data_IF_815285891677
#
_entry.id   IF_815285891677
#
_cell.length_a   1.000
_cell.length_b   1.000
_cell.length_c   1.000
_cell.angle_alpha   90.00
_cell.angle_beta   90.00
_cell.angle_gamma   90.00
#
_symmetry.space_group_name_H-M   'P 1'
#
loop_
_entity.id
_entity.type
_entity.pdbx_description
1 polymer ?
#
# COMPACT_ATOMS: atom_id res chain seq x y z
N UNK A 1 0.08 -7.79 19.76
CA UNK A 1 0.25 -6.28 19.92
C UNK A 1 0.60 -5.99 20.76
N UNK A 2 2.07 -4.75 20.65
CA UNK A 2 2.81 -4.39 21.95
C UNK A 2 1.82 -3.47 22.69
N UNK A 3 1.98 -3.28 23.83
CA UNK A 3 0.38 -2.56 24.74
C UNK A 3 0.42 -1.40 24.51
N UNK A 4 -0.72 -0.65 24.09
CA UNK A 4 -1.01 0.31 23.97
C UNK A 4 -0.93 0.83 21.96
N UNK A 5 -0.02 -0.07 21.47
CA UNK A 5 -0.45 -0.22 19.79
C UNK A 5 -1.55 -0.28 19.00
N UNK A 6 -2.57 0.53 18.55
CA UNK A 6 -3.69 0.55 17.64
C UNK A 6 -3.23 0.50 16.24
N UNK A 7 -2.77 0.82 15.81
CA UNK A 7 -2.26 0.81 14.37
C UNK A 7 -1.52 -0.85 14.13
N UNK A 8 -1.92 -1.23 13.47
CA UNK A 8 -0.81 -2.46 12.26
C UNK A 8 -0.09 -2.63 11.68
N UNK A 9 -0.47 -1.55 10.16
CA UNK A 9 0.14 -1.61 9.57
C UNK A 9 1.38 0.04 9.51
N UNK A 10 2.59 -0.17 8.84
CA UNK A 10 3.40 0.83 8.66
C UNK A 10 4.03 0.57 7.26
N UNK A 11 4.07 1.69 7.03
CA UNK A 11 5.19 1.78 6.02
C UNK A 11 6.25 3.16 6.30
N UNK A 12 7.53 2.17 6.21
CA UNK A 12 8.87 2.65 6.85
C UNK A 12 10.14 3.12 5.95
N UNK A 13 10.38 4.49 5.46
CA UNK A 13 11.38 4.75 4.45
C UNK A 13 12.70 4.58 5.59
N UNK A 14 13.64 3.82 5.50
CA UNK A 14 14.60 3.57 5.92
C UNK A 14 16.16 3.75 5.19
N UNK A 15 16.74 4.58 5.46
CA UNK A 15 18.07 5.16 5.33
C UNK A 15 19.08 4.21 5.01
N UNK A 16 19.63 3.26 3.86
CA UNK A 16 19.98 1.70 3.63
C UNK A 16 21.83 2.15 4.59
N UNK A 17 22.21 3.22 4.31
CA UNK A 17 23.35 3.65 4.76
C UNK A 17 23.47 3.60 6.53
N UNK A 18 22.65 4.48 6.85
CA UNK A 18 22.54 4.86 8.58
C UNK A 18 21.82 3.79 9.11
N UNK A 19 20.95 3.04 8.83
CA UNK A 19 19.38 2.55 9.09
C UNK A 19 18.58 3.16 9.97
N UNK A 20 18.66 4.63 9.92
CA UNK A 20 17.66 5.50 10.28
C UNK A 20 16.16 5.72 9.74
N UNK A 21 15.23 5.21 10.25
CA UNK A 21 13.98 5.99 9.75
C UNK A 21 13.73 7.48 9.57
N UNK A 22 13.17 7.44 7.90
CA UNK A 22 13.36 9.14 7.92
C UNK A 22 12.30 9.40 7.82
N UNK A 23 11.18 8.59 7.91
CA UNK A 23 9.49 8.63 7.91
C UNK A 23 8.57 7.50 8.11
N UNK A 24 7.90 7.63 8.65
CA UNK A 24 6.60 6.38 9.10
C UNK A 24 5.28 6.58 9.07
N UNK A 25 5.06 6.06 8.30
CA UNK A 25 3.34 6.12 7.95
C UNK A 25 2.71 4.77 8.81
N UNK A 26 1.71 5.50 9.81
CA UNK A 26 1.17 4.29 10.15
C UNK A 26 -0.44 3.97 10.05
N UNK A 27 -0.91 3.21 9.63
CA UNK A 27 -2.42 3.01 9.99
C UNK A 27 -2.98 2.07 10.40
N UNK A 28 -4.40 1.82 10.38
CA UNK A 28 -5.33 0.19 11.33
C UNK A 28 -4.85 -0.60 10.62
N UNK A 29 -5.10 -0.90 9.75
CA UNK A 29 -4.96 -2.34 8.92
C UNK A 29 -3.92 -2.73 8.16
N UNK A 30 -3.11 -3.61 8.43
CA UNK A 30 -2.35 -4.19 7.93
C UNK A 30 -1.26 -3.98 6.66
N UNK A 31 -0.20 -3.39 6.56
CA UNK A 31 -0.02 -2.93 5.12
C UNK A 31 0.71 -4.00 4.65
N UNK A 32 0.31 -4.51 3.19
CA UNK A 32 0.77 -5.37 2.02
C UNK A 32 2.30 -5.01 1.28
N UNK A 33 2.62 -5.32 0.02
CA UNK A 33 3.60 -5.13 -0.72
C UNK A 33 3.81 -3.41 -1.10
N UNK A 34 4.81 -3.13 -1.40
CA UNK A 34 5.14 -1.62 -1.76
C UNK A 34 5.82 -1.88 -3.20
N UNK A 35 5.67 -0.47 -4.04
CA UNK A 35 6.33 -0.46 -5.35
C UNK A 35 7.13 0.99 -5.02
N UNK A 36 8.29 1.65 -5.15
CA UNK A 36 9.09 2.35 -5.64
C UNK A 36 8.80 2.86 -7.01
N UNK A 37 8.74 4.26 -7.48
CA UNK A 37 8.97 4.48 -9.12
C UNK A 37 10.18 5.51 -9.27
N UNK A 38 10.49 5.44 -10.13
CA UNK A 38 11.45 6.92 -10.69
C UNK A 38 11.18 7.83 -10.52
N UNK A 39 9.59 8.45 -10.51
CA UNK A 39 9.11 9.48 -10.39
C UNK A 39 8.40 10.01 -8.88
N UNK A 40 9.16 9.37 -7.65
CA UNK A 40 9.21 9.75 -6.65
C UNK A 40 8.47 9.24 -5.93
N UNK A 41 7.03 8.14 -6.54
CA UNK A 41 6.17 7.89 -5.45
C UNK A 41 6.54 6.36 -5.15
N UNK A 42 5.90 6.21 -3.56
CA UNK A 42 5.46 4.61 -3.67
C UNK A 42 4.01 4.12 -3.42
N UNK A 43 3.85 3.08 -4.07
CA UNK A 43 2.49 2.92 -4.09
C UNK A 43 2.43 1.52 -3.05
N UNK A 44 1.29 1.51 -2.68
CA UNK A 44 1.02 0.43 -1.30
C UNK A 44 -0.35 -0.02 -1.28
N UNK A 45 -0.62 -1.07 -0.59
CA UNK A 45 -1.82 -1.68 -0.36
C UNK A 45 -1.87 -2.11 0.81
N UNK A 46 -2.97 -2.10 1.59
CA UNK A 46 -3.23 -2.41 2.81
C UNK A 46 -4.60 -3.90 2.91
N UNK A 47 -4.41 -4.70 4.24
CA UNK A 47 -5.52 -4.98 3.93
C UNK A 47 -7.07 -4.83 4.67
N UNK A 48 -7.13 -3.79 4.67
CA UNK A 48 -8.68 -3.04 3.90
C UNK A 48 -8.89 -2.57 2.76
N UNK A 49 -8.10 -3.23 1.85
CA UNK A 49 -8.54 -2.75 0.45
C UNK A 49 -7.96 -1.39 -0.08
N UNK A 50 -7.53 -0.10 0.68
CA UNK A 50 -6.97 0.70 0.13
C UNK A 50 -5.51 0.24 -0.28
N UNK A 51 -5.60 1.07 -1.78
CA UNK A 51 -4.36 1.57 -2.36
C UNK A 51 -4.07 2.49 -2.61
N UNK A 52 -2.33 2.97 -2.48
CA UNK A 52 -1.87 4.63 -1.94
C UNK A 52 -1.35 4.69 -2.52
N UNK A 53 -0.92 6.11 -3.18
CA UNK A 53 0.86 6.49 -3.54
C UNK A 53 1.36 7.79 -2.49
N UNK A 54 2.35 7.09 -2.13
CA UNK A 54 2.86 8.23 -1.06
C UNK A 54 3.98 8.89 -1.95
N UNK A 55 4.37 9.95 -1.23
CA UNK A 55 5.89 10.92 -1.61
C UNK A 55 6.78 9.68 -0.91
N UNK A 56 8.07 9.45 -1.75
CA UNK A 56 8.73 8.77 -1.27
C UNK A 56 9.88 9.63 -0.29
N UNK A 57 10.20 10.99 -0.28
CA UNK A 57 10.66 12.03 0.54
C UNK A 57 9.77 12.21 1.97
N UNK A 58 8.62 12.42 2.12
CA UNK A 58 7.91 12.64 3.58
C UNK A 58 7.22 11.41 3.81
N UNK A 59 6.79 10.72 2.88
CA UNK A 59 5.51 9.47 3.14
C UNK A 59 4.08 9.85 3.22
N UNK A 60 3.95 11.32 2.69
CA UNK A 60 2.61 11.67 2.51
C UNK A 60 1.85 11.14 1.39
N UNK A 61 0.27 10.62 1.83
CA UNK A 61 -0.37 10.01 1.04
C UNK A 61 -0.86 11.33 0.39
N UNK A 62 -0.48 10.97 -1.34
CA UNK A 62 -0.79 12.00 -2.14
C UNK A 62 -1.80 11.43 -3.04
N UNK A 63 -2.17 10.15 -3.27
CA UNK A 63 -3.39 9.80 -3.41
C UNK A 63 -3.48 8.12 -3.16
N UNK A 64 -4.88 8.08 -2.76
CA UNK A 64 -5.88 7.10 -2.34
C UNK A 64 -7.13 6.66 -2.89
N UNK A 65 -6.96 4.92 -2.84
CA UNK A 65 -8.44 4.57 -3.51
C UNK A 65 -8.76 3.36 -2.73
N UNK A 66 -9.92 2.93 -2.49
CA UNK A 66 -10.57 1.56 -1.78
C UNK A 66 -10.79 0.80 -2.74
N UNK A 67 -10.03 -0.12 -2.97
CA UNK A 67 -10.38 -1.13 -4.04
C UNK A 67 -11.39 -2.35 -3.62
N UNK A 68 -11.97 -2.31 -2.47
CA UNK A 68 -12.69 -2.98 -1.70
C UNK A 68 -12.51 -3.95 -0.91
N UNK A 69 -11.60 -4.61 -1.64
CA UNK A 69 -11.21 -6.34 -0.88
C UNK A 69 -9.30 -5.79 -0.44
N UNK A 70 -8.94 -6.84 0.63
CA UNK A 70 -7.25 -6.57 0.57
C UNK A 70 -6.29 -6.59 -0.71
N UNK A 71 -5.54 -5.73 -0.36
CA UNK A 71 -4.69 -5.48 -1.76
C UNK A 71 -3.58 -6.63 -1.03
N UNK A 72 -3.53 -7.62 -2.06
CA UNK A 72 -2.62 -8.51 -1.73
C UNK A 72 -1.19 -8.98 -2.39
N UNK A 73 -1.31 -8.34 -3.89
CA UNK A 73 -0.66 -8.37 -4.91
C UNK A 73 0.62 -7.81 -4.64
N UNK A 74 1.98 -8.07 -5.39
CA UNK A 74 2.80 -6.92 -5.55
C UNK A 74 2.38 -5.68 -6.86
N UNK A 75 2.39 -4.81 -6.24
CA UNK A 75 2.35 -3.33 -7.33
C UNK A 75 3.35 -3.53 -8.46
N UNK A 76 2.98 -3.68 -9.66
CA UNK A 76 4.31 -3.41 -10.78
C UNK A 76 3.45 -2.14 -11.52
N UNK A 77 4.52 -1.81 -12.04
CA UNK A 77 4.57 -0.22 -13.15
C UNK A 77 4.86 -0.84 -14.57
N UNK A 78 4.77 -0.79 -15.62
CA UNK A 78 4.68 -0.68 -16.96
C UNK A 78 4.90 0.17 -18.02
N UNK A 79 5.25 0.51 -19.28
CA UNK A 79 4.77 1.07 -20.13
C UNK A 79 4.38 0.57 -21.38
N UNK A 80 3.25 1.26 -21.99
CA UNK A 80 3.03 1.15 -23.56
C UNK A 80 2.65 1.78 -23.79
N UNK A 81 2.86 1.98 -25.15
CA UNK A 81 2.78 3.28 -26.65
C UNK A 81 3.35 4.37 -25.78
N UNK A 82 3.93 4.58 -24.78
CA UNK A 82 4.44 5.65 -24.46
C UNK A 82 3.96 5.88 -22.58
N UNK A 83 2.90 5.20 -22.77
CA UNK A 83 1.85 5.32 -21.46
C UNK A 83 2.44 4.50 -20.04
N UNK A 84 2.42 5.33 -19.24
CA UNK A 84 2.84 4.38 -18.04
C UNK A 84 1.71 4.15 -17.44
N UNK A 85 1.40 2.58 -16.43
CA UNK A 85 0.51 2.01 -16.03
C UNK A 85 0.93 1.54 -14.69
N UNK A 86 0.00 1.68 -13.65
CA UNK A 86 0.22 1.10 -12.79
C UNK A 86 -0.78 -0.49 -12.05
N UNK A 87 -0.20 -1.76 -11.77
CA UNK A 87 -1.03 -2.52 -11.96
C UNK A 87 -1.09 -2.87 -10.33
N UNK A 88 -2.14 -3.63 -9.92
CA UNK A 88 -2.34 -4.30 -8.65
C UNK A 88 -3.60 -5.52 -8.15
N UNK A 89 -3.50 -6.43 -7.90
CA UNK A 89 -4.70 -7.50 -7.73
C UNK A 89 -5.16 -6.71 -6.24
N UNK A 90 -6.19 -7.34 -5.88
CA UNK A 90 -7.36 -7.96 -4.39
C UNK A 90 -7.05 -8.98 -4.68
N UNK A 91 -7.30 -9.64 -3.47
CA UNK A 91 -7.99 -11.09 -3.24
C UNK A 91 -7.92 -11.46 -1.53
N UNK A 92 -8.07 -12.49 -1.31
CA UNK A 92 -8.50 -13.15 -0.18
C UNK A 92 -7.13 -12.70 0.64
N UNK A 93 -7.07 -12.16 2.05
CA UNK A 93 -6.24 -12.19 2.74
C UNK A 93 -6.07 -13.22 3.99
N UNK A 94 -5.07 -13.88 4.31
CA UNK A 94 -5.18 -14.65 5.95
C UNK A 94 -5.80 -14.04 6.83
N UNK A 95 -5.89 -12.96 7.18
CA UNK A 95 -7.34 -12.58 8.58
C UNK A 95 -6.75 -11.36 8.98
N UNK A 96 -7.72 -10.49 9.33
CA UNK A 96 -7.93 -9.29 9.89
C UNK A 96 -7.09 -9.24 11.43
N UNK A 97 -5.95 -10.05 11.72
CA UNK A 97 -5.67 -10.67 12.93
C UNK A 97 -5.30 -9.08 13.91
N UNK A 98 -6.19 -8.94 14.58
CA UNK A 98 -5.81 -7.63 15.55
C UNK A 98 -6.54 -6.54 14.86
N UNK A 99 -6.99 -6.47 13.82
CA UNK A 99 -8.58 -5.68 13.32
C UNK A 99 -9.63 -6.11 12.67
N UNK A 100 -10.26 -6.58 13.75
CA UNK A 100 -11.50 -7.43 13.59
C UNK A 100 -12.77 -6.56 13.25
N UNK A 101 -12.87 -5.25 13.34
CA UNK A 101 -13.51 -4.26 13.17
C UNK A 101 -13.51 -4.05 12.05
N UNK A 102 -12.47 -4.39 10.71
CA UNK A 102 -11.91 -4.37 9.59
C UNK A 102 -13.21 -5.42 8.37
N UNK A 103 -13.99 -4.79 8.02
CA UNK A 103 -14.82 -5.94 7.30
C UNK A 103 -14.24 -5.97 5.54
N UNK A 104 -13.43 -6.29 5.02
CA UNK A 104 -13.34 -5.74 3.73
C UNK A 104 -14.23 -6.91 3.08
N UNK A 105 -14.27 -6.90 1.36
CA UNK A 105 -14.96 -7.79 0.59
C UNK A 105 -13.84 -8.77 0.62
N UNK A 106 -14.33 -10.28 0.04
CA UNK A 106 -13.18 -11.05 -0.67
C UNK A 106 -13.28 -11.23 -2.13
N UNK A 107 -13.62 -10.18 -2.67
CA UNK A 107 -13.24 -10.17 -4.12
C UNK A 107 -12.09 -10.34 -4.79
N UNK A 108 -11.53 -11.16 -5.74
CA UNK A 108 -10.43 -11.04 -6.35
C UNK A 108 -10.34 -10.68 -7.87
N UNK A 109 -9.71 -9.16 -8.06
CA UNK A 109 -9.64 -8.45 -9.10
C UNK A 109 -8.07 -8.10 -9.33
N UNK A 110 -8.21 -7.81 -10.88
CA UNK A 110 -6.78 -7.06 -11.10
C UNK A 110 -7.52 -5.82 -11.64
N UNK A 111 -6.74 -4.99 -11.14
CA UNK A 111 -7.03 -3.14 -11.44
C UNK A 111 -5.69 -2.48 -12.23
N UNK A 112 -5.91 -1.92 -12.78
CA UNK A 112 -4.96 -0.99 -13.81
C UNK A 112 -5.28 0.70 -13.54
N UNK A 113 -4.20 1.72 -13.35
CA UNK A 113 -4.17 2.87 -12.97
C UNK A 113 -3.63 3.58 -14.30
N UNK A 114 -3.47 4.68 -15.00
CA UNK A 114 -2.99 5.49 -15.95
C UNK A 114 -3.59 6.89 -15.54
N UNK A 115 -2.59 7.92 -15.88
CA UNK A 115 -3.23 9.75 -15.83
C UNK A 115 -4.03 9.63 -17.15
N UNK A 116 -5.00 10.41 -16.78
CA UNK A 116 -5.86 10.50 -18.50
C UNK A 116 -4.82 10.72 -19.47
#
# INVERSE_FOLDING_TARGET
>A
MAPGTQNLGTVRAINAETGRTEWLHEQRAGTTSLMATGGGLVFGGDANGRFRAHDHETGEVLWEINLGSPVVGFPISYAVDGKQYVAVNTGPWLGSIGTPELRPSRGTNLFIFALP
#
